data_IF_480687380390
#
_entry.id   IF_480687380390
#
_cell.length_a   1.000
_cell.length_b   1.000
_cell.length_c   1.000
_cell.angle_alpha   90.00
_cell.angle_beta   90.00
_cell.angle_gamma   90.00
#
_symmetry.space_group_name_H-M   'P 1'
#
loop_
_entity.id
_entity.type
_entity.pdbx_description
1 polymer ?
#
# COMPACT_ATOMS: atom_id res chain seq x y z
N UNK A 1 -42.25 40.42 6.13
CA UNK A 1 -42.43 39.55 4.90
C UNK A 1 -40.67 39.42 4.81
N UNK A 2 -40.09 38.16 4.61
CA UNK A 2 -38.34 38.38 4.63
C UNK A 2 -38.16 37.31 3.39
N UNK A 3 -37.89 37.94 2.66
CA UNK A 3 -36.96 36.97 1.23
C UNK A 3 -36.36 35.95 1.23
N UNK A 4 -36.41 34.85 0.74
CA UNK A 4 -35.92 33.61 1.19
C UNK A 4 -34.73 33.59 0.19
N UNK A 5 -33.55 32.99 0.31
CA UNK A 5 -32.75 33.23 -0.76
C UNK A 5 -32.73 31.70 -1.37
N UNK A 6 -32.20 31.48 -2.25
CA UNK A 6 -32.59 29.74 -3.10
C UNK A 6 -31.00 29.32 -3.32
N UNK A 7 -30.90 28.29 -3.17
CA UNK A 7 -29.77 27.53 -2.83
C UNK A 7 -30.05 26.24 -4.05
N UNK A 8 -29.92 26.01 -5.30
CA UNK A 8 -29.46 25.37 -5.94
C UNK A 8 -28.53 23.88 -6.13
N UNK A 9 -28.93 22.89 -5.22
CA UNK A 9 -28.17 21.47 -5.29
C UNK A 9 -28.57 20.65 -6.38
N UNK A 10 -28.09 20.51 -7.43
CA UNK A 10 -27.92 19.87 -8.28
C UNK A 10 -27.61 18.16 -8.09
N UNK A 11 -28.68 16.72 -7.55
CA UNK A 11 -28.62 15.51 -7.22
C UNK A 11 -28.99 15.15 -8.94
N UNK A 12 -27.77 14.58 -9.41
CA UNK A 12 -28.15 13.82 -10.27
C UNK A 12 -27.75 12.10 -9.99
N UNK A 13 -29.10 11.66 -9.55
CA UNK A 13 -29.69 10.15 -9.43
C UNK A 13 -29.62 9.41 -10.58
N UNK A 14 -28.65 8.67 -11.15
CA UNK A 14 -28.78 7.46 -12.09
C UNK A 14 -29.09 5.93 -11.32
N UNK A 15 -30.68 6.27 -11.99
CA UNK A 15 -30.92 4.34 -11.83
C UNK A 15 -30.29 3.31 -12.33
N UNK A 16 -30.52 2.64 -11.84
CA UNK A 16 -29.63 1.30 -12.34
C UNK A 16 -31.21 0.15 -11.88
N UNK A 17 -31.52 -0.55 -12.86
CA UNK A 17 -32.52 -1.65 -12.84
C UNK A 17 -32.17 -2.60 -12.60
N UNK A 18 -32.94 -3.34 -11.36
CA UNK A 18 -33.24 -4.46 -10.46
C UNK A 18 -32.70 -5.80 -11.40
N UNK A 19 -31.69 -6.71 -11.85
CA UNK A 19 -31.74 -7.92 -12.02
C UNK A 19 -31.94 -9.32 -11.14
N UNK A 20 -32.51 -9.92 -11.50
CA UNK A 20 -32.94 -11.53 -10.16
C UNK A 20 -31.80 -11.73 -9.71
N UNK A 21 -32.09 -12.21 -8.13
CA UNK A 21 -31.52 -13.13 -7.58
C UNK A 21 -30.85 -14.46 -8.05
N UNK A 22 -29.87 -14.59 -7.41
CA UNK A 22 -29.36 -16.50 -7.69
C UNK A 22 -28.92 -16.35 -6.90
N UNK A 23 -29.58 -17.40 -5.83
CA UNK A 23 -28.55 -17.74 -4.51
C UNK A 23 -27.40 -18.86 -4.55
N UNK A 24 -26.30 -17.79 -4.62
CA UNK A 24 -24.97 -19.46 -5.03
C UNK A 24 -25.30 -19.76 -3.32
N UNK A 25 -24.94 -21.24 -3.77
CA UNK A 25 -24.79 -22.38 -2.90
C UNK A 25 -23.21 -22.19 -2.62
N UNK A 26 -22.92 -22.29 -1.40
CA UNK A 26 -21.62 -22.59 -0.67
C UNK A 26 -20.99 -23.66 -1.26
N UNK A 27 -19.99 -23.17 -2.72
CA UNK A 27 -18.91 -24.11 -2.95
C UNK A 27 -17.80 -24.39 -2.44
N UNK A 28 -16.91 -25.18 -1.26
CA UNK A 28 -15.46 -25.37 -0.64
C UNK A 28 -14.81 -25.56 -2.24
N UNK A 29 -14.61 -24.44 -2.22
CA UNK A 29 -13.70 -24.58 -3.63
C UNK A 29 -12.07 -25.24 -3.12
N UNK A 30 -12.26 -26.74 -2.41
CA UNK A 30 -10.73 -27.61 -2.59
C UNK A 30 -10.55 -27.40 -3.86
N UNK A 31 -9.74 -26.30 -4.61
CA UNK A 31 -9.21 -26.49 -5.88
C UNK A 31 -8.03 -26.14 -5.61
N UNK A 32 -7.09 -26.56 -5.99
CA UNK A 32 -5.45 -25.99 -6.30
C UNK A 32 -5.85 -25.19 -7.94
N UNK A 33 -5.38 -24.15 -7.77
CA UNK A 33 -5.59 -23.58 -9.47
C UNK A 33 -4.35 -23.85 -10.27
N UNK A 34 -4.48 -25.04 -10.73
CA UNK A 34 -3.18 -25.74 -11.69
C UNK A 34 -2.59 -24.74 -12.95
N UNK A 35 -2.83 -23.17 -12.60
CA UNK A 35 -1.93 -22.46 -12.91
C UNK A 35 -0.65 -22.45 -13.05
N UNK A 36 -0.05 -22.18 -14.27
CA UNK A 36 1.83 -21.77 -14.66
C UNK A 36 1.85 -20.79 -13.10
N UNK A 37 3.38 -21.85 -12.68
CA UNK A 37 3.86 -20.96 -11.50
C UNK A 37 4.15 -20.10 -11.91
N UNK A 38 4.83 -19.40 -12.88
CA UNK A 38 5.08 -18.25 -13.50
C UNK A 38 4.55 -18.15 -14.62
N UNK A 39 4.39 -16.84 -15.44
CA UNK A 39 4.40 -16.50 -16.24
C UNK A 39 4.86 -15.49 -17.02
N UNK A 40 5.43 -16.02 -18.48
CA UNK A 40 6.64 -14.50 -19.07
C UNK A 40 5.37 -13.84 -20.14
N UNK A 41 5.58 -12.31 -20.10
CA UNK A 41 4.98 -11.37 -20.66
C UNK A 41 5.70 -11.50 -22.25
N UNK A 42 4.86 -10.91 -23.04
CA UNK A 42 5.26 -10.52 -23.93
C UNK A 42 5.56 -9.52 -24.78
N UNK A 43 6.84 -9.26 -24.15
CA UNK A 43 7.45 -8.55 -24.08
C UNK A 43 8.87 -7.71 -24.41
N UNK A 44 10.00 -7.03 -25.01
CA UNK A 44 10.99 -7.03 -25.11
C UNK A 44 11.77 -6.85 -23.94
N UNK A 45 12.41 -7.99 -23.43
CA UNK A 45 13.25 -7.86 -22.09
C UNK A 45 14.54 -6.72 -22.09
N UNK A 46 14.19 -6.06 -20.79
CA UNK A 46 15.70 -5.13 -20.79
C UNK A 46 16.62 -6.03 -20.48
N UNK A 47 18.10 -5.49 -22.13
CA UNK A 47 19.56 -5.82 -22.17
C UNK A 47 20.10 -5.05 -21.30
N UNK A 48 19.40 -4.34 -20.48
CA UNK A 48 20.68 -4.08 -19.32
C UNK A 48 19.64 -3.37 -17.94
N UNK A 49 18.75 -4.27 -18.03
CA UNK A 49 18.18 -3.81 -16.21
C UNK A 49 18.83 -3.71 -15.08
N UNK A 50 18.69 -2.58 -14.29
CA UNK A 50 19.11 -2.21 -13.65
C UNK A 50 18.72 -2.27 -11.97
N UNK A 51 17.57 -2.68 -11.85
CA UNK A 51 16.25 -3.50 -10.81
C UNK A 51 15.11 -3.57 -11.25
N UNK A 52 14.40 -3.80 -10.45
CA UNK A 52 12.76 -4.42 -10.77
C UNK A 52 11.79 -3.43 -9.99
N UNK A 53 10.53 -3.38 -10.57
CA UNK A 53 9.43 -2.44 -9.69
C UNK A 53 8.06 -3.90 -9.46
N UNK A 54 7.81 -4.23 -8.39
CA UNK A 54 6.33 -5.16 -8.02
C UNK A 54 5.08 -4.41 -7.96
N UNK A 55 4.37 -5.19 -8.39
CA UNK A 55 2.97 -5.03 -8.27
C UNK A 55 2.28 -6.33 -7.97
N UNK A 56 0.89 -6.59 -7.07
CA UNK A 56 0.23 -7.57 -7.08
C UNK A 56 -1.05 -7.65 -7.70
N UNK A 57 -1.85 -8.18 -8.39
CA UNK A 57 -3.01 -8.54 -9.32
C UNK A 57 -4.22 -8.28 -8.33
N UNK A 58 -3.72 -8.58 -7.08
CA UNK A 58 -5.16 -8.66 -5.97
C UNK A 58 -6.01 -9.63 -6.35
N UNK A 59 -6.45 -10.31 -7.21
CA UNK A 59 -7.50 -10.99 -7.93
C UNK A 59 -8.21 -12.27 -7.46
N UNK A 60 -9.74 -12.00 -7.26
CA UNK A 60 -10.12 -13.16 -6.31
C UNK A 60 -9.84 -14.32 -6.83
N UNK A 61 -10.01 -14.96 -7.95
CA UNK A 61 -9.32 -16.00 -8.74
C UNK A 61 -8.14 -16.38 -8.63
N UNK A 62 -7.09 -15.73 -8.40
CA UNK A 62 -5.86 -15.83 -7.71
C UNK A 62 -4.90 -14.98 -7.99
N UNK A 63 -3.95 -14.61 -7.02
CA UNK A 63 -3.46 -13.47 -7.13
C UNK A 63 -1.77 -13.73 -7.14
N UNK A 64 -1.46 -12.91 -8.06
CA UNK A 64 0.23 -12.29 -8.87
C UNK A 64 0.83 -11.66 -8.48
N UNK A 65 2.52 -11.87 -8.49
CA UNK A 65 3.81 -10.72 -8.38
C UNK A 65 3.68 -10.77 -9.44
N UNK A 66 3.90 -9.40 -10.34
CA UNK A 66 3.76 -9.00 -11.39
C UNK A 66 5.14 -8.15 -11.34
N UNK A 67 6.44 -8.39 -12.02
CA UNK A 67 7.62 -7.90 -11.89
C UNK A 67 7.50 -7.46 -13.26
N UNK A 68 8.53 -6.05 -13.33
CA UNK A 68 8.78 -5.08 -14.40
C UNK A 68 10.16 -5.07 -14.48
N UNK A 69 10.65 -5.19 -15.20
CA UNK A 69 12.30 -4.65 -15.44
C UNK A 69 12.50 -3.21 -15.14
N UNK A 70 13.52 -2.91 -14.88
CA UNK A 70 13.50 -0.80 -14.37
C UNK A 70 15.11 -0.63 -15.60
N UNK A 71 15.03 -0.08 -16.23
CA UNK A 71 15.93 0.15 -17.46
C UNK A 71 17.01 1.53 -16.76
N UNK A 72 18.11 1.47 -16.88
CA UNK A 72 18.73 2.60 -16.62
C UNK A 72 18.59 4.13 -17.00
N UNK A 73 17.33 4.17 -18.20
CA UNK A 73 16.76 5.53 -17.90
C UNK A 73 15.44 5.50 -16.78
N UNK A 74 14.94 4.54 -15.73
CA UNK A 74 13.93 4.82 -15.37
C UNK A 74 13.04 4.08 -15.83
N UNK A 75 12.81 3.69 -16.95
CA UNK A 75 10.97 3.46 -17.34
C UNK A 75 11.48 2.09 -17.46
N UNK A 76 10.13 1.12 -17.26
CA UNK A 76 9.75 0.23 -16.94
C UNK A 76 9.34 -0.60 -18.28
N UNK A 77 9.47 -1.97 -18.10
CA UNK A 77 9.29 -3.24 -18.96
C UNK A 77 8.97 -4.48 -18.01
N UNK A 78 7.36 -4.28 -18.10
CA UNK A 78 7.12 -5.54 -18.03
C UNK A 78 7.21 -6.94 -18.13
N UNK A 79 7.82 -8.40 -17.73
CA UNK A 79 8.77 -9.22 -17.61
C UNK A 79 7.62 -10.52 -17.49
N UNK A 80 7.21 -10.18 -16.15
CA UNK A 80 6.81 -11.72 -15.97
C UNK A 80 5.92 -11.53 -14.59
N UNK A 81 4.92 -12.57 -14.19
CA UNK A 81 4.17 -12.67 -13.28
C UNK A 81 4.09 -13.93 -12.67
N UNK A 82 4.16 -13.71 -11.17
CA UNK A 82 4.73 -15.24 -10.31
C UNK A 82 3.58 -15.52 -9.36
N UNK A 83 2.29 -16.41 -9.25
CA UNK A 83 1.56 -16.90 -8.74
C UNK A 83 1.78 -16.95 -6.89
N UNK A 84 1.63 -16.01 -6.24
CA UNK A 84 1.74 -16.36 -4.69
C UNK A 84 1.11 -17.74 -3.97
N UNK A 85 0.35 -18.14 -4.58
CA UNK A 85 -0.31 -19.42 -4.42
C UNK A 85 -1.52 -19.12 -3.44
N UNK A 86 -2.24 -17.94 -2.89
CA UNK A 86 -2.95 -17.51 -2.79
C UNK A 86 -4.07 -16.62 -3.48
N UNK A 87 -5.11 -15.97 -3.10
CA UNK A 87 -6.26 -15.59 -3.62
C UNK A 87 -6.14 -14.35 -3.36
N UNK A 88 -6.59 -13.03 -3.82
CA UNK A 88 -7.49 -11.80 -3.80
C UNK A 88 -8.27 -11.62 -3.13
N UNK A 89 -8.81 -10.21 -3.22
CA UNK A 89 -9.79 -9.89 -2.52
C UNK A 89 -9.89 -8.31 -2.24
N UNK A 90 -11.55 -7.39 -2.85
CA UNK A 90 -11.54 -6.10 -2.31
C UNK A 90 -12.35 -5.74 -1.34
N UNK A 91 -12.10 -4.58 -0.53
CA UNK A 91 -12.82 -4.18 0.32
C UNK A 91 -13.98 -3.49 -0.83
N UNK A 92 -15.41 -3.47 0.14
CA UNK A 92 -16.65 -3.19 -0.58
C UNK A 92 -16.93 -2.21 0.91
N UNK A 93 -18.13 -1.62 -0.11
CA UNK A 93 -18.69 -0.25 0.85
C UNK A 93 -19.48 -1.02 1.91
N UNK A 94 -19.59 -0.37 3.38
CA UNK A 94 -20.36 -0.70 4.16
C UNK A 94 -21.73 -0.56 4.24
N UNK A 95 -22.42 0.44 3.75
CA UNK A 95 -23.24 0.55 3.26
C UNK A 95 -24.48 -0.09 2.07
N UNK A 96 -23.95 -0.66 1.70
CA UNK A 96 -24.15 -1.95 0.08
C UNK A 96 -23.52 -3.03 0.21
N UNK A 97 -22.56 -3.34 0.47
CA UNK A 97 -21.53 -4.40 0.48
C UNK A 97 -20.66 -4.53 -0.87
N UNK A 98 -21.58 -3.74 -2.32
CA UNK A 98 -20.55 -3.39 -3.04
C UNK A 98 -18.94 -3.29 -3.52
N UNK A 99 -18.61 -4.12 -4.05
CA UNK A 99 -17.07 -3.57 -4.24
C UNK A 99 -16.85 -1.85 -4.48
N UNK A 100 -15.63 -1.17 -3.58
CA UNK A 100 -15.41 0.29 -3.49
C UNK A 100 -14.51 0.78 -4.70
N UNK A 101 -14.86 1.33 -5.88
CA UNK A 101 -13.80 1.89 -6.94
C UNK A 101 -13.06 0.98 -7.01
N UNK A 102 -11.55 1.30 -7.31
CA UNK A 102 -10.26 0.96 -7.74
C UNK A 102 -9.79 0.78 -6.74
N UNK A 103 -9.60 0.91 -5.28
CA UNK A 103 -8.42 1.00 -4.81
C UNK A 103 -8.93 -0.36 -3.59
N UNK A 104 -8.58 -1.85 -4.15
CA UNK A 104 -8.71 -2.94 -3.42
C UNK A 104 -8.87 -3.09 -2.23
N UNK A 105 -7.42 -2.74 -1.53
CA UNK A 105 -7.37 -2.76 -0.44
C UNK A 105 -7.12 -1.69 1.04
N UNK A 106 -7.48 -0.77 0.12
CA UNK A 106 -7.84 0.59 1.09
C UNK A 106 -6.79 0.99 1.83
N UNK A 107 -5.70 0.90 1.28
CA UNK A 107 -3.82 0.51 2.07
C UNK A 107 -2.93 1.01 1.47
N UNK A 108 -1.77 0.78 1.90
CA UNK A 108 -0.78 1.05 1.54
C UNK A 108 -0.07 -0.02 1.55
N UNK A 109 0.91 -0.60 1.12
CA UNK A 109 1.97 -1.71 1.62
C UNK A 109 1.64 -3.25 1.16
N UNK A 110 0.82 -3.28 0.34
CA UNK A 110 0.32 -4.68 -0.37
C UNK A 110 1.54 -5.68 -0.19
N UNK A 111 2.95 -5.09 -0.68
CA UNK A 111 3.95 -6.21 -1.42
C UNK A 111 4.96 -4.90 -0.44
N UNK A 112 5.70 -5.94 -0.73
CA UNK A 112 6.85 -5.25 0.29
C UNK A 112 8.32 -5.87 0.00
N UNK A 113 9.04 -5.08 -0.89
CA UNK A 113 11.01 -5.60 -0.31
C UNK A 113 12.01 -5.12 0.62
N UNK A 114 12.66 -6.02 1.25
CA UNK A 114 13.86 -6.17 2.05
C UNK A 114 15.13 -6.27 0.92
N UNK A 115 15.64 -5.27 0.50
CA UNK A 115 17.42 -5.25 -0.54
C UNK A 115 18.00 -6.03 0.34
N UNK A 116 18.09 -5.65 1.57
CA UNK A 116 19.46 -5.99 2.42
C UNK A 116 19.49 -7.90 2.19
N UNK A 117 18.24 -8.10 2.31
CA UNK A 117 17.83 -9.67 2.69
C UNK A 117 17.06 -10.41 0.98
N UNK A 118 17.29 -9.75 0.13
CA UNK A 118 16.50 -9.91 -1.02
C UNK A 118 15.28 -10.65 -1.10
N UNK A 119 14.78 -10.34 -0.55
CA UNK A 119 13.16 -11.17 0.05
C UNK A 119 11.76 -10.16 -0.77
N UNK A 120 11.35 -10.56 -0.64
CA UNK A 120 9.93 -10.08 -1.28
C UNK A 120 8.43 -10.44 -0.90
N UNK A 121 7.96 -9.93 -0.09
CA UNK A 121 6.36 -10.46 0.77
C UNK A 121 5.06 -9.53 0.43
N UNK A 122 4.20 -10.27 0.05
CA UNK A 122 2.98 -9.83 -0.61
C UNK A 122 1.77 -10.49 0.58
N UNK A 123 0.70 -9.45 0.51
CA UNK A 123 -0.70 -10.29 1.05
C UNK A 123 -1.65 -11.11 0.08
N UNK A 124 -2.59 -11.48 0.60
CA UNK A 124 -3.20 -12.31 -0.53
C UNK A 124 -4.94 -12.73 0.41
N UNK A 125 -5.21 -11.04 0.25
CA UNK A 125 -6.57 -10.86 1.20
C UNK A 125 -7.58 -11.84 1.17
N UNK A 126 -8.01 -12.56 -0.06
CA UNK A 126 -9.14 -13.40 -0.04
C UNK A 126 -8.56 -14.57 0.85
N UNK A 127 -7.19 -15.34 0.44
CA UNK A 127 -7.43 -16.88 1.11
C UNK A 127 -6.61 -16.28 2.72
N UNK A 128 -6.31 -14.59 2.95
CA UNK A 128 -6.16 -14.72 5.05
C UNK A 128 -5.13 -15.03 4.67
N UNK A 129 -3.59 -14.84 3.79
CA UNK A 129 -2.49 -15.44 4.12
C UNK A 129 -1.42 -14.72 3.31
N UNK A 130 0.06 -14.52 4.14
CA UNK A 130 0.96 -13.80 3.38
C UNK A 130 1.58 -14.70 2.59
N UNK A 131 2.75 -14.64 1.55
CA UNK A 131 3.45 -15.40 0.64
C UNK A 131 4.93 -14.58 0.50
N UNK A 132 5.78 -15.22 0.73
CA UNK A 132 7.27 -15.35 1.03
C UNK A 132 8.14 -15.38 -0.48
N UNK A 133 8.62 -14.49 -1.52
CA UNK A 133 9.52 -14.27 -2.55
C UNK A 133 10.99 -14.11 -1.97
N UNK A 134 11.99 -15.29 -2.40
CA UNK A 134 13.49 -14.96 -2.92
C UNK A 134 13.67 -14.18 -4.19
N UNK A 135 14.24 -12.93 -4.15
CA UNK A 135 14.63 -12.35 -5.54
C UNK A 135 15.91 -12.97 -6.06
N UNK A 136 16.05 -13.65 -6.96
CA UNK A 136 17.12 -13.09 -8.18
C UNK A 136 18.28 -12.12 -8.14
N UNK A 137 19.30 -11.66 -6.74
CA UNK A 137 20.38 -10.66 -7.38
C UNK A 137 20.38 -10.56 -8.72
N UNK A 138 20.88 -11.66 -9.51
CA UNK A 138 21.39 -11.65 -10.80
C UNK A 138 20.42 -11.38 -11.83
N UNK A 139 19.37 -11.33 -11.50
CA UNK A 139 17.98 -10.99 -12.32
C UNK A 139 17.03 -10.84 -11.09
N UNK A 140 16.76 -9.85 -11.30
CA UNK A 140 15.95 -9.29 -10.15
C UNK A 140 14.20 -9.51 -10.30
N UNK A 141 13.81 -9.38 -11.57
CA UNK A 141 12.71 -9.88 -12.05
C UNK A 141 11.97 -11.51 -11.90
N UNK A 142 13.35 -12.10 -11.56
CA UNK A 142 13.18 -13.81 -11.37
C UNK A 142 12.64 -14.22 -9.95
N UNK A 143 11.77 -14.18 -9.76
CA UNK A 143 11.05 -14.38 -8.24
C UNK A 143 11.51 -16.26 -7.76
N UNK A 144 11.52 -16.57 -7.01
CA UNK A 144 11.19 -18.10 -6.10
C UNK A 144 9.96 -18.30 -5.03
N UNK A 145 9.16 -18.64 -4.78
CA UNK A 145 8.07 -18.59 -3.98
C UNK A 145 8.95 -19.65 -2.95
N UNK A 146 8.93 -19.21 -1.99
CA UNK A 146 9.93 -19.56 -0.23
C UNK A 146 8.59 -20.31 0.58
N UNK A 147 8.39 -21.31 0.23
CA UNK A 147 6.96 -22.09 1.35
C UNK A 147 6.12 -22.14 0.85
N UNK A 148 5.33 -22.45 1.53
CA UNK A 148 3.82 -22.49 0.98
C UNK A 148 3.17 -21.18 2.02
N UNK A 149 1.97 -20.44 1.11
CA UNK A 149 1.30 -19.05 1.92
C UNK A 149 0.78 -19.30 3.14
N UNK A 150 1.31 -18.27 4.03
CA UNK A 150 1.05 -19.09 5.39
C UNK A 150 -0.40 -17.94 6.51
N UNK A 151 -0.92 -18.42 7.01
CA UNK A 151 -1.88 -17.50 7.75
C UNK A 151 -1.31 -16.08 7.74
N UNK A 152 -1.99 -14.88 7.41
CA UNK A 152 -1.25 -13.43 8.45
C UNK A 152 -2.07 -13.51 9.57
N UNK A 153 -2.32 -14.25 10.45
CA UNK A 153 -2.99 -14.43 11.37
C UNK A 153 -4.07 -13.91 11.74
N UNK A 154 -4.80 -13.01 10.78
CA UNK A 154 -6.18 -12.40 11.35
C UNK A 154 -6.64 -12.61 9.58
N UNK A 155 -8.21 -11.92 9.35
CA UNK A 155 -8.77 -11.59 7.96
C UNK A 155 -8.00 -10.46 7.56
N UNK A 156 -8.17 -10.38 5.97
CA UNK A 156 -7.82 -10.00 4.72
C UNK A 156 -6.90 -8.42 4.91
N UNK A 157 -5.27 -9.35 4.89
CA UNK A 157 -4.42 -8.86 4.93
C UNK A 157 -4.02 -7.63 4.01
N UNK A 158 -4.14 -6.41 4.67
CA UNK A 158 -3.98 -5.18 3.72
C UNK A 158 -2.58 -5.04 3.41
N UNK A 159 -1.35 -4.81 4.36
CA UNK A 159 -0.17 -4.53 4.72
C UNK A 159 0.70 -5.61 5.11
N UNK A 160 1.70 -5.60 4.32
CA UNK A 160 2.85 -6.16 5.25
C UNK A 160 4.18 -5.24 4.99
N UNK A 161 5.12 -5.87 6.01
CA UNK A 161 6.64 -4.75 6.31
C UNK A 161 7.78 -5.56 6.60
N UNK A 162 9.04 -5.82 6.47
CA UNK A 162 10.03 -6.10 6.49
C UNK A 162 10.95 -4.85 7.99
N UNK A 163 11.37 -5.46 8.65
CA UNK A 163 12.13 -5.04 9.50
C UNK A 163 13.95 -4.68 8.65
N UNK A 164 14.22 -3.51 8.80
CA UNK A 164 15.75 -3.14 8.03
C UNK A 164 16.48 -4.34 7.59
N UNK A 165 16.70 -5.39 8.92
CA UNK A 165 17.21 -6.75 8.46
C UNK A 165 16.80 -8.03 7.48
N UNK A 166 15.78 -7.87 7.27
CA UNK A 166 15.10 -8.53 6.61
C UNK A 166 14.86 -10.02 7.18
N UNK A 167 14.95 -10.14 8.15
CA UNK A 167 14.43 -11.48 8.92
C UNK A 167 13.21 -11.53 9.57
N UNK A 168 12.83 -10.07 9.82
CA UNK A 168 11.19 -10.11 10.06
C UNK A 168 10.21 -9.89 9.49
N UNK A 169 8.89 -10.31 9.32
CA UNK A 169 8.05 -9.81 8.58
C UNK A 169 6.87 -9.44 9.55
N UNK A 170 6.12 -8.62 9.34
CA UNK A 170 4.65 -8.44 10.51
C UNK A 170 3.64 -7.63 9.11
N UNK A 171 2.51 -8.28 9.43
CA UNK A 171 1.27 -8.52 8.55
C UNK A 171 0.20 -7.54 9.45
N UNK A 172 -0.28 -6.90 8.95
CA UNK A 172 -1.57 -6.09 9.00
C UNK A 172 -2.91 -6.36 8.46
N UNK A 173 -4.18 -6.61 9.10
CA UNK A 173 -5.15 -7.16 8.79
C UNK A 173 -6.09 -6.71 9.56
N UNK A 174 -7.17 -5.94 8.46
CA UNK A 174 -8.36 -5.30 8.09
C UNK A 174 -9.86 -5.65 8.44
N UNK A 175 -9.96 -7.19 8.35
CA UNK A 175 -10.91 -7.88 8.50
C UNK A 175 -11.67 -8.07 9.51
N UNK A 176 -12.99 -9.11 9.72
CA UNK A 176 -13.50 -9.09 10.93
C UNK A 176 -12.53 -9.58 12.01
N UNK A 177 -10.74 -9.89 11.74
CA UNK A 177 -10.31 -10.74 12.36
C UNK A 177 -9.22 -9.54 12.13
N UNK A 178 -9.20 -8.76 12.95
CA UNK A 178 -8.12 -6.97 12.20
C UNK A 178 -6.86 -7.22 13.52
N UNK A 179 -6.27 -6.57 13.11
CA UNK A 179 -4.59 -6.62 13.99
C UNK A 179 -3.55 -6.79 13.24
N UNK A 180 -2.43 -6.94 14.18
CA UNK A 180 -0.93 -7.69 13.35
C UNK A 180 -0.33 -8.91 14.15
N UNK A 181 0.22 -9.59 12.60
CA UNK A 181 0.76 -10.43 13.24
C UNK A 181 2.26 -10.50 12.59
N UNK A 182 3.28 -11.20 13.30
CA UNK A 182 4.65 -11.06 12.92
C UNK A 182 5.55 -12.66 12.44
N UNK A 183 6.06 -12.70 11.94
CA UNK A 183 7.10 -13.48 11.01
C UNK A 183 8.87 -14.03 11.09
N UNK A 184 9.01 -14.88 11.51
CA UNK A 184 10.36 -15.03 11.38
C UNK A 184 10.34 -15.26 9.29
N UNK A 185 11.24 -14.61 8.81
CA UNK A 185 11.70 -14.71 7.45
C UNK A 185 12.90 -15.69 7.34
N UNK A 186 12.61 -17.50 7.38
CA UNK A 186 13.27 -18.07 6.66
C UNK A 186 13.81 -18.51 4.97
N UNK A 187 14.81 -18.09 4.50
CA UNK A 187 14.91 -17.62 3.27
C UNK A 187 15.18 -19.33 2.29
N UNK A 188 14.59 -20.65 3.16
CA UNK A 188 14.62 -21.76 2.82
C UNK A 188 13.34 -22.27 2.55
N UNK A 189 12.64 -22.39 4.13
CA UNK A 189 11.51 -22.80 4.79
C UNK A 189 10.11 -21.75 4.51
N UNK A 190 10.60 -20.72 4.46
CA UNK A 190 9.31 -19.38 4.32
C UNK A 190 8.71 -18.53 5.80
N UNK A 191 7.89 -18.26 5.79
CA UNK A 191 7.44 -17.48 7.37
C UNK A 191 7.59 -18.34 7.79
N UNK A 192 7.67 -18.45 9.72
CA UNK A 192 7.43 -19.22 10.19
C UNK A 192 6.83 -18.03 11.67
N UNK A 193 5.68 -18.52 12.61
CA UNK A 193 5.09 -17.62 12.90
C UNK A 193 5.94 -17.11 14.40
N UNK A 194 5.72 -16.10 14.97
CA UNK A 194 6.48 -15.45 15.85
C UNK A 194 5.65 -15.44 17.21
N UNK A 195 5.91 -16.51 17.97
CA UNK A 195 4.79 -16.24 19.55
C UNK A 195 4.92 -14.98 20.11
N UNK A 196 3.41 -14.84 20.21
CA UNK A 196 3.36 -13.19 21.17
C UNK A 196 3.18 -12.57 20.08
N UNK A 197 3.02 -12.80 18.84
CA UNK A 197 3.13 -11.19 18.45
C UNK A 197 1.83 -10.77 17.65
N UNK A 198 0.81 -12.19 17.33
CA UNK A 198 -0.80 -11.48 17.18
C UNK A 198 -1.01 -10.59 18.25
N UNK A 199 -1.50 -9.25 17.87
CA UNK A 199 -2.32 -8.12 18.39
C UNK A 199 -3.69 -7.94 17.91
N UNK A 200 -4.49 -7.78 18.55
CA UNK A 200 -5.94 -7.59 17.84
C UNK A 200 -6.06 -6.30 18.01
N UNK A 201 -7.13 -5.66 17.25
CA UNK A 201 -7.39 -4.24 17.12
C UNK A 201 -8.79 -4.53 17.52
N UNK A 202 -9.95 -3.46 17.94
CA UNK A 202 -11.06 -3.38 18.32
C UNK A 202 -12.12 -2.78 16.91
N UNK A 203 -11.31 -3.16 16.17
CA UNK A 203 -12.07 -2.58 14.49
C UNK A 203 -13.51 -3.09 14.49
N UNK A 204 -14.36 -2.77 14.07
CA UNK A 204 -15.65 -3.37 13.72
C UNK A 204 -15.88 -3.53 12.45
N UNK A 205 -15.37 -4.10 11.57
CA UNK A 205 -15.17 -4.16 10.28
C UNK A 205 -15.95 -5.43 9.87
N UNK A 206 -16.08 -6.15 8.49
CA UNK A 206 -16.78 -7.12 7.92
C UNK A 206 -15.36 -8.04 6.60
N UNK A 207 -15.69 -9.31 6.56
CA UNK A 207 -14.77 -9.93 5.62
C UNK A 207 -15.63 -10.30 4.89
N UNK A 208 -15.13 -9.70 3.06
CA UNK A 208 -14.27 -8.50 3.28
C UNK A 208 -14.26 -7.50 4.17
N UNK A 209 -13.06 -6.61 4.31
CA UNK A 209 -13.05 -5.32 4.79
C UNK A 209 -13.42 -3.95 4.41
N UNK A 210 -14.47 -3.33 4.98
CA UNK A 210 -15.92 -2.66 4.77
C UNK A 210 -14.85 -1.22 4.19
N UNK A 211 -15.12 -0.08 3.81
CA UNK A 211 -14.85 1.29 3.76
C UNK A 211 -16.21 2.11 3.96
N UNK A 212 -15.96 3.26 4.42
CA UNK A 212 -16.88 4.61 4.67
C UNK A 212 -17.65 4.53 5.94
N UNK A 213 -17.53 2.98 6.97
CA UNK A 213 -17.91 2.93 8.19
C UNK A 213 -16.73 3.70 9.27
N UNK A 214 -15.44 4.29 8.70
CA UNK A 214 -14.00 4.83 9.94
C UNK A 214 -13.56 2.88 10.04
N UNK A 215 -13.17 3.27 11.12
CA UNK A 215 -12.13 2.43 11.80
C UNK A 215 -11.35 1.26 10.82
N UNK A 216 -10.59 2.00 9.88
CA UNK A 216 -10.21 0.77 9.45
C UNK A 216 -8.20 0.86 9.14
N UNK A 217 -8.11 -0.10 8.81
CA UNK A 217 -6.21 -0.17 8.94
C UNK A 217 -5.75 0.50 7.66
N UNK A 218 -4.23 0.96 7.76
CA UNK A 218 -4.23 1.65 6.17
C UNK A 218 -2.49 0.79 6.01
N UNK A 219 -1.90 1.09 7.04
CA UNK A 219 -0.41 0.61 6.44
C UNK A 219 0.18 -0.22 8.06
N UNK A 220 0.96 -0.95 8.21
CA UNK A 220 2.40 -0.83 8.81
C UNK A 220 3.98 -0.59 8.24
N UNK A 221 4.58 -0.38 9.49
CA UNK A 221 6.13 -0.48 9.03
C UNK A 221 6.75 -0.66 10.96
N UNK A 222 7.79 -1.45 10.79
CA UNK A 222 8.51 -0.70 11.93
C UNK A 222 9.26 0.49 12.12
N UNK A 223 9.61 0.99 12.87
CA UNK A 223 10.16 2.22 13.19
C UNK A 223 11.74 2.44 12.82
N UNK A 224 12.38 3.46 12.36
CA UNK A 224 13.47 3.04 12.00
C UNK A 224 15.03 2.50 12.69
N UNK A 225 14.64 2.82 14.41
CA UNK A 225 15.67 2.19 14.79
C UNK A 225 14.88 0.38 15.30
N UNK A 226 14.08 -0.49 14.65
CA UNK A 226 13.37 -1.49 14.67
C UNK A 226 13.20 -1.80 16.39
N UNK A 227 12.96 -0.77 17.13
CA UNK A 227 11.93 -0.97 18.32
C UNK A 227 11.00 -1.33 18.74
N UNK A 228 10.17 -0.62 17.32
CA UNK A 228 8.91 -0.18 17.70
C UNK A 228 7.84 -1.24 16.31
N UNK A 229 6.66 -1.69 16.49
CA UNK A 229 5.76 -2.13 15.26
C UNK A 229 4.78 -0.76 14.97
N UNK A 230 4.54 0.12 13.93
CA UNK A 230 4.03 1.02 13.85
C UNK A 230 2.59 0.74 12.95
N UNK A 231 1.28 0.75 12.89
CA UNK A 231 0.08 0.91 12.27
C UNK A 231 -1.10 1.77 12.14
N UNK A 232 -0.96 2.24 11.26
CA UNK A 232 -1.73 3.47 10.86
C UNK A 232 -3.77 2.64 10.96
N UNK A 233 -4.31 3.30 11.75
CA UNK A 233 -5.28 3.26 11.67
C UNK A 233 -6.79 4.66 11.20
N UNK A 234 -7.23 4.13 10.28
CA UNK A 234 -8.03 5.89 9.88
C UNK A 234 -9.14 5.91 10.41
N UNK A 235 -9.57 7.70 10.98
CA UNK A 235 -11.00 7.39 11.44
C UNK A 235 -12.05 7.82 10.51
N UNK A 236 -13.02 8.29 10.75
CA UNK A 236 -14.15 9.08 10.38
C UNK A 236 -14.70 10.27 10.98
N UNK A 237 -14.47 10.86 10.53
CA UNK A 237 -15.30 12.41 10.79
C UNK A 237 -15.63 13.23 9.86
N UNK A 238 -16.78 14.46 10.16
CA UNK A 238 -17.82 13.64 11.25
C UNK A 238 -18.79 12.33 10.99
N UNK A 239 -18.46 11.91 12.19
CA UNK A 239 -19.53 10.51 11.62
C UNK A 239 -20.58 10.27 13.08
N UNK A 240 -21.27 9.79 12.79
CA UNK A 240 -22.17 8.72 13.70
C UNK A 240 -21.30 7.19 13.93
N UNK A 241 -20.88 6.82 14.78
CA UNK A 241 -20.14 7.26 15.09
C UNK A 241 -18.95 8.19 15.09
N UNK A 242 -18.50 9.18 15.94
CA UNK A 242 -17.32 10.09 15.34
C UNK A 242 -16.12 9.36 15.69
N UNK A 243 -14.93 8.45 14.56
CA UNK A 243 -14.10 7.92 15.12
C UNK A 243 -12.90 8.83 14.58
N UNK A 244 -12.34 9.18 15.50
CA UNK A 244 -10.37 9.78 15.45
C UNK A 244 -9.53 9.01 14.95
N UNK A 245 -8.83 8.73 13.75
CA UNK A 245 -7.79 8.23 13.60
C UNK A 245 -6.07 8.09 14.69
N UNK A 246 -5.76 7.10 14.47
CA UNK A 246 -4.40 6.78 14.96
C UNK A 246 -3.17 6.37 14.87
N UNK A 247 -2.07 6.68 14.76
CA UNK A 247 -1.00 5.49 14.85
C UNK A 247 -1.38 4.20 16.06
N UNK A 248 -1.26 2.98 16.15
CA UNK A 248 -0.87 2.27 17.05
C UNK A 248 0.46 1.60 17.30
N UNK A 249 1.43 1.82 18.51
CA UNK A 249 2.49 1.53 18.53
C UNK A 249 2.70 0.70 19.02
N UNK A 250 3.46 -0.75 18.92
CA UNK A 250 3.98 -1.81 20.12
C UNK A 250 4.94 -1.97 19.95
N UNK A 251 5.47 -1.67 21.08
CA UNK A 251 7.01 -2.38 21.50
C UNK A 251 7.32 -3.99 21.15
N UNK A 252 8.85 -3.75 20.40
CA UNK A 252 8.98 -4.98 20.44
C UNK A 252 10.27 -5.53 21.39
N UNK A 253 10.11 -6.45 21.77
CA UNK A 253 11.07 -7.05 22.69
C UNK A 253 12.33 -7.78 22.10
N UNK A 254 13.35 -7.02 22.66
CA UNK A 254 14.80 -7.57 21.56
C UNK A 254 15.33 -9.09 21.71
N UNK A 255 14.83 -9.58 23.02
CA UNK A 255 15.19 -11.01 23.52
C UNK A 255 14.17 -11.89 22.20
N UNK A 256 12.89 -11.98 22.61
CA UNK A 256 12.18 -12.97 21.79
C UNK A 256 11.28 -12.71 20.70
N UNK A 257 11.59 -11.16 20.60
CA UNK A 257 10.51 -10.70 18.99
C UNK A 257 9.26 -10.13 18.67
N UNK A 258 8.59 -11.03 20.67
CA UNK A 258 7.13 -10.52 20.92
C UNK A 258 6.98 -9.19 20.94
N UNK A 259 5.66 -9.06 21.13
CA UNK A 259 5.25 -7.43 21.33
C UNK A 259 4.52 -7.38 22.17
N UNK A 260 4.72 -5.54 22.81
CA UNK A 260 3.59 -5.51 23.91
C UNK A 260 2.33 -5.82 23.94
N UNK A 261 1.59 -6.41 25.20
CA UNK A 261 0.02 -6.54 25.29
C UNK A 261 -0.63 -5.45 24.89
N UNK A 262 -0.47 -4.32 25.38
CA UNK A 262 -1.56 -3.63 24.69
C UNK A 262 -0.47 -2.58 23.82
N UNK A 263 -1.37 -1.41 22.46
CA UNK A 263 -0.54 -0.98 21.91
C UNK A 263 -0.80 0.83 22.49
N UNK A 264 0.40 1.75 22.45
CA UNK A 264 0.03 3.06 22.66
C UNK A 264 -0.66 3.43 21.28
N UNK A 265 -1.99 4.29 21.44
CA UNK A 265 -2.18 5.18 19.76
C UNK A 265 -2.01 6.33 20.60
N UNK A 266 -1.54 6.92 19.35
CA UNK A 266 -1.25 8.42 18.63
C UNK A 266 -2.06 9.19 17.75
N UNK A 267 -3.01 9.78 18.47
CA UNK A 267 -3.82 10.36 17.89
C UNK A 267 -3.50 11.79 16.61
N UNK A 268 -3.65 11.74 15.61
CA UNK A 268 -3.10 13.11 14.55
C UNK A 268 -3.13 14.52 15.60
N UNK A 269 -2.60 15.98 15.14
CA UNK A 269 -3.02 17.05 16.06
C UNK A 269 -3.95 17.36 15.44
N UNK A 270 -4.87 18.78 15.61
CA UNK A 270 -5.80 19.20 15.34
C UNK A 270 -6.09 19.04 13.56
N UNK A 271 -7.45 19.48 13.19
CA UNK A 271 -7.40 18.90 11.68
C UNK A 271 -7.23 17.23 11.03
N UNK A 272 -6.38 16.88 11.83
CA UNK A 272 -5.63 15.74 11.16
C UNK A 272 -7.01 14.08 11.43
N UNK A 273 -6.79 13.37 10.77
CA UNK A 273 -7.84 12.32 11.19
C UNK A 273 -7.71 10.81 10.67
N UNK A 274 -7.45 11.00 9.12
CA UNK A 274 -7.18 9.84 8.37
C UNK A 274 -5.60 9.34 8.02
N UNK A 275 -4.76 9.08 9.30
CA UNK A 275 -3.92 8.65 8.71
C UNK A 275 -3.54 7.45 7.66
N UNK A 276 -3.56 7.29 6.11
CA UNK A 276 -3.29 6.48 5.22
C UNK A 276 -2.11 5.31 5.34
N UNK A 277 -1.68 6.00 4.64
CA UNK A 277 0.26 5.42 4.22
C UNK A 277 0.53 6.26 4.55
N UNK A 278 1.85 5.93 5.19
CA UNK A 278 2.70 6.48 6.03
C UNK A 278 4.74 6.05 5.56
N UNK A 279 5.00 7.19 5.76
CA UNK A 279 6.52 7.29 5.44
C UNK A 279 7.64 7.52 7.46
N UNK A 280 8.58 6.53 6.56
CA UNK A 280 9.61 7.22 8.25
C UNK A 280 10.12 8.51 8.08
N UNK A 281 10.92 9.38 8.51
CA UNK A 281 11.27 10.65 8.36
C UNK A 281 12.77 10.01 8.38
N UNK A 282 13.26 10.89 7.53
CA UNK A 282 14.40 10.63 7.05
C UNK A 282 15.55 10.86 7.78
N UNK A 283 16.48 10.04 9.02
CA UNK A 283 17.27 10.46 10.00
C UNK A 283 16.90 10.83 11.17
N UNK A 284 15.61 10.27 11.65
CA UNK A 284 14.45 10.76 12.48
C UNK A 284 13.98 9.45 12.85
N UNK A 285 13.93 9.06 14.08
CA UNK A 285 13.94 7.45 14.94
C UNK A 285 12.27 7.01 15.20
N UNK A 286 11.75 8.37 15.72
CA UNK A 286 10.91 8.75 16.43
C UNK A 286 9.59 9.34 15.97
N UNK A 287 9.78 9.84 14.46
CA UNK A 287 8.71 10.07 13.65
C UNK A 287 8.28 9.85 12.21
N UNK A 288 7.22 10.13 12.01
CA UNK A 288 6.68 9.56 10.33
C UNK A 288 6.01 10.48 9.79
N UNK A 289 5.76 11.02 8.61
CA UNK A 289 4.39 11.36 7.62
C UNK A 289 3.80 10.60 7.44
N UNK A 290 2.42 10.94 7.43
CA UNK A 290 0.72 10.43 7.04
C UNK A 290 0.66 10.58 5.95
N UNK A 291 0.12 9.93 4.74
CA UNK A 291 -1.04 10.81 4.14
C UNK A 291 -2.00 10.87 4.78
N UNK A 292 -3.03 12.14 5.01
CA UNK A 292 -4.45 11.67 5.91
C UNK A 292 -5.24 12.65 4.79
N UNK A 293 -6.39 11.80 4.66
CA UNK A 293 -7.24 11.73 3.70
C UNK A 293 -8.23 12.95 3.98
N UNK A 294 -8.08 13.47 5.38
CA UNK A 294 -8.84 14.68 5.63
C UNK A 294 -7.85 16.02 5.54
N UNK A 295 -7.01 16.41 5.61
CA UNK A 295 -6.52 17.37 5.79
C UNK A 295 -5.06 17.72 4.33
N UNK A 296 -4.77 16.21 4.12
CA UNK A 296 -3.64 16.34 3.33
C UNK A 296 -2.27 15.16 3.79
N UNK A 297 -1.40 15.56 4.57
CA UNK A 297 -0.82 14.65 5.22
C UNK A 297 -0.51 15.35 6.90
N UNK A 298 -0.31 14.36 7.70
CA UNK A 298 0.01 14.87 9.24
C UNK A 298 1.42 13.92 9.71
N UNK A 299 2.18 14.81 10.00
CA UNK A 299 3.28 14.21 11.00
C UNK A 299 3.46 13.92 12.14
N UNK A 300 3.96 12.98 12.71
CA UNK A 300 3.53 12.37 13.96
C UNK A 300 4.99 12.61 15.02
N UNK A 301 4.88 12.25 15.90
CA UNK A 301 6.25 13.03 16.46
C UNK A 301 6.05 11.99 17.96
N UNK A 302 6.33 10.61 18.12
CA UNK A 302 6.06 9.79 19.15
C UNK A 302 6.89 9.96 20.33
N UNK A 303 7.76 11.36 20.55
CA UNK A 303 8.96 11.34 21.72
C UNK A 303 8.25 12.09 22.50
N UNK A 304 6.67 13.27 22.23
CA UNK A 304 5.75 13.16 23.71
C UNK A 304 4.66 13.94 23.05
N UNK A 305 4.28 13.77 21.76
CA UNK A 305 3.08 13.49 20.90
C UNK A 305 2.74 15.62 20.04
N UNK A 306 4.19 16.34 21.41
CA UNK A 306 4.17 18.28 20.70
C UNK A 306 4.25 18.72 19.56
N UNK A 307 5.04 17.81 19.03
CA UNK A 307 5.22 18.81 17.44
C UNK A 307 4.60 18.18 16.84
N UNK A 308 3.54 17.40 16.41
CA UNK A 308 2.99 16.86 15.28
C UNK A 308 2.67 18.01 14.48
N UNK A 309 2.13 17.67 13.32
CA UNK A 309 2.04 19.13 12.51
C UNK A 309 0.65 18.49 11.56
N UNK A 310 -0.64 19.00 11.16
CA UNK A 310 -1.04 18.66 10.31
C UNK A 310 -0.97 19.90 9.17
N UNK A 311 -1.17 19.79 7.57
CA UNK A 311 -0.77 20.69 6.56
C UNK A 311 -1.89 20.33 5.44
N UNK A 312 -2.80 21.26 5.56
CA UNK A 312 -4.24 21.44 4.91
C UNK A 312 -3.52 21.84 3.07
N UNK A 313 -3.77 20.93 2.21
CA UNK A 313 -3.79 20.79 0.98
C UNK A 313 -5.21 20.74 -0.04
N UNK A 314 -4.90 22.14 -0.80
CA UNK A 314 -6.16 21.38 -1.78
C UNK A 314 -5.40 20.33 -3.22
N UNK A 315 -6.53 19.18 -2.02
CA UNK A 315 -6.54 18.59 -3.20
C UNK A 315 -6.97 18.14 -4.29
N UNK A 316 -7.00 17.10 -5.28
CA UNK A 316 -8.03 16.90 -6.64
C UNK A 316 -9.20 15.80 -5.42
N UNK A 317 -8.11 14.74 -4.81
CA UNK A 317 -9.77 13.90 -4.26
C UNK A 317 -9.13 13.76 -3.15
N UNK A 318 -7.90 13.04 -2.71
CA UNK A 318 -7.73 12.40 -1.20
C UNK A 318 -6.29 11.97 -1.65
N UNK A 319 -5.34 12.75 -0.54
CA UNK A 319 -3.87 12.34 -0.55
C UNK A 319 -4.43 10.72 0.45
N UNK A 320 -3.45 9.88 0.05
CA UNK A 320 -3.37 8.32 0.65
C UNK A 320 -1.98 7.96 0.58
N UNK A 321 -1.06 8.31 -0.14
CA UNK A 321 0.22 7.19 -0.53
C UNK A 321 1.36 8.01 -0.36
N UNK A 322 2.14 7.48 0.68
CA UNK A 322 3.44 8.27 0.39
C UNK A 322 4.44 7.49 0.15
N UNK A 323 6.08 7.86 -0.12
CA UNK A 323 7.22 7.90 -0.33
C UNK A 323 8.28 8.59 -0.25
N UNK A 324 9.53 8.48 0.00
CA UNK A 324 10.63 9.57 0.17
C UNK A 324 11.55 9.11 -0.79
N UNK A 325 12.24 10.72 -1.22
CA UNK A 325 13.28 10.04 -2.23
C UNK A 325 14.77 10.63 -1.79
N UNK A 326 15.48 9.62 -1.20
CA UNK A 326 16.86 10.50 -1.04
C UNK A 326 17.46 11.48 -1.48
N UNK A 327 17.14 11.41 -3.22
CA UNK A 327 17.50 12.23 -4.25
C UNK A 327 17.03 14.18 -4.01
N UNK A 328 15.77 14.18 -3.98
CA UNK A 328 15.40 15.26 -3.28
C UNK A 328 15.30 15.82 -1.83
N UNK A 329 15.54 14.97 -1.13
CA UNK A 329 15.11 15.24 0.04
C UNK A 329 13.80 15.38 0.57
N UNK A 330 13.22 15.01 -0.16
CA UNK A 330 11.52 15.56 -0.39
C UNK A 330 10.47 14.04 0.07
N UNK A 331 9.63 14.25 0.27
CA UNK A 331 8.38 13.51 0.39
C UNK A 331 7.39 13.40 -0.88
N UNK A 332 6.96 12.40 -1.42
CA UNK A 332 5.92 12.53 -2.35
C UNK A 332 4.93 11.68 -2.21
N UNK A 333 3.61 12.49 -2.15
CA UNK A 333 2.18 12.61 -1.80
C UNK A 333 1.22 11.92 -2.62
N UNK A 334 0.92 10.79 -2.93
CA UNK A 334 -0.31 10.33 -4.05
C UNK A 334 -1.39 10.88 -3.68
N UNK A 335 -2.25 11.67 -4.53
CA UNK A 335 -3.67 12.04 -4.59
C UNK A 335 -4.23 11.06 -5.23
N UNK A 336 -5.10 10.23 -5.22
CA UNK A 336 -6.08 9.79 -5.79
C UNK A 336 -7.05 10.49 -6.58
N UNK A 337 -7.06 11.64 -6.52
CA UNK A 337 -8.08 12.33 -7.92
C UNK A 337 -6.81 13.02 -8.75
N UNK A 338 -5.64 12.59 -9.08
CA UNK A 338 -4.81 12.56 -10.20
C UNK A 338 -3.90 13.49 -9.87
N UNK A 339 -2.79 13.82 -8.76
CA UNK A 339 -1.81 14.68 -8.43
C UNK A 339 -0.68 14.15 -7.80
N UNK A 340 0.27 14.58 -7.57
CA UNK A 340 1.39 13.60 -6.77
C UNK A 340 1.71 15.49 -6.18
N UNK A 341 2.18 15.44 -5.00
CA UNK A 341 2.44 16.95 -4.31
C UNK A 341 3.76 15.95 -3.14
N UNK A 342 4.93 17.00 -3.93
CA UNK A 342 6.04 16.84 -3.51
C UNK A 342 6.25 17.56 -2.08
N UNK A 343 6.32 17.08 -0.65
CA UNK A 343 6.56 18.21 0.68
C UNK A 343 7.81 17.92 0.93
N UNK A 344 7.98 18.80 1.68
CA UNK A 344 9.26 19.03 2.45
C UNK A 344 8.83 19.20 3.97
N UNK A 345 10.00 18.14 5.04
CA UNK A 345 9.89 18.29 6.65
C UNK A 345 11.24 19.12 7.17
N UNK A 346 11.15 20.16 7.41
CA UNK A 346 12.04 20.86 8.33
C UNK A 346 12.61 20.10 9.54
N UNK A 347 13.54 20.28 10.28
CA UNK A 347 14.03 19.78 11.55
C UNK A 347 13.24 20.07 12.90
N UNK A 348 12.56 21.14 12.44
CA UNK A 348 11.16 20.94 13.58
C UNK A 348 9.91 20.03 13.03
N UNK A 349 9.85 19.12 12.25
CA UNK A 349 9.07 18.90 11.76
C UNK A 349 7.65 19.03 11.68
N UNK A 350 7.92 20.07 10.75
CA UNK A 350 6.94 21.01 10.24
C UNK A 350 6.66 21.12 8.26
N UNK A 351 5.91 20.29 8.15
CA UNK A 351 5.95 19.82 6.47
C UNK A 351 5.60 21.26 5.97
N UNK A 352 5.90 21.74 4.61
CA UNK A 352 5.52 22.29 3.68
C UNK A 352 5.65 21.45 2.30
N UNK A 353 4.20 21.96 1.45
CA UNK A 353 4.36 21.89 -0.07
C UNK A 353 5.67 22.08 -0.84
N UNK A 354 6.18 21.84 -1.29
CA UNK A 354 7.38 22.17 -2.62
C UNK A 354 6.36 22.29 -3.98
N UNK A 355 5.89 21.41 -4.42
CA UNK A 355 5.16 21.62 -6.08
C UNK A 355 4.08 20.59 -6.10
N UNK A 356 3.32 20.91 -6.78
CA UNK A 356 2.13 19.88 -6.77
C UNK A 356 2.45 19.68 -8.36
N UNK A 357 2.26 18.19 -8.59
CA UNK A 357 2.61 17.65 -10.17
C UNK A 357 0.94 16.88 -11.00
N UNK A 358 0.47 17.47 -11.93
CA UNK A 358 -0.34 16.88 -12.21
C UNK A 358 -0.27 17.00 -13.77
N UNK A 359 -1.31 15.34 -14.56
CA UNK A 359 -0.83 15.96 -16.01
C UNK A 359 -2.23 15.00 -16.46
N UNK A 360 -2.55 15.30 -17.90
CA UNK A 360 -3.88 14.65 -18.39
C UNK A 360 -3.85 13.17 -18.03
N UNK A 361 -2.36 12.45 -17.75
CA UNK A 361 -2.20 10.80 -17.67
C UNK A 361 -2.24 10.60 -16.04
N UNK A 362 -2.39 11.09 -15.68
CA UNK A 362 -2.08 11.32 -13.81
C UNK A 362 -3.26 11.32 -13.17
N UNK A 363 -4.44 9.95 -13.73
CA UNK A 363 -5.68 10.10 -12.78
C UNK A 363 -5.97 8.86 -12.29
N UNK A 364 -6.55 9.38 -11.45
CA UNK A 364 -6.62 7.66 -10.23
C UNK A 364 -5.50 7.23 -9.75
N UNK A 365 -4.96 7.89 -9.44
CA UNK A 365 -2.98 7.51 -8.96
C UNK A 365 -3.31 6.55 -7.53
N UNK A 366 -2.87 5.29 -7.34
CA UNK A 366 -2.67 4.78 -5.97
C UNK A 366 -1.44 4.23 -5.62
N UNK A 367 -1.02 3.40 -4.93
CA UNK A 367 0.52 2.82 -4.34
C UNK A 367 1.68 3.27 -5.22
N UNK A 368 2.37 4.22 -4.98
CA UNK A 368 3.63 4.55 -5.39
C UNK A 368 5.36 4.31 -4.42
N UNK A 369 6.09 3.78 -5.33
CA UNK A 369 7.07 3.43 -4.88
C UNK A 369 8.42 4.35 -5.18
N UNK A 370 9.18 5.11 -4.37
CA UNK A 370 10.77 5.45 -5.34
C UNK A 370 11.73 4.45 -5.65
N UNK A 371 12.61 4.38 -6.68
CA UNK A 371 13.60 3.63 -6.46
C UNK A 371 15.12 4.97 -7.00
N UNK A 372 15.72 4.26 -5.66
CA UNK A 372 17.00 5.22 -6.44
C UNK A 372 18.16 4.69 -7.27
N UNK A 373 18.43 5.42 -8.60
CA UNK A 373 18.87 4.39 -9.61
C UNK A 373 20.52 5.69 -9.31
N UNK A 374 21.45 5.31 -9.80
CA UNK A 374 22.94 5.32 -9.90
C UNK A 374 22.69 7.37 -9.37
N UNK A 375 22.30 8.24 -10.02
CA UNK A 375 22.22 8.98 -10.61
C UNK A 375 20.90 10.11 -9.59
N UNK A 376 19.96 9.58 -9.70
CA UNK A 376 18.34 9.83 -10.09
C UNK A 376 17.65 9.10 -9.51
N UNK A 377 16.61 9.19 -8.71
CA UNK A 377 15.42 8.78 -8.57
C UNK A 377 14.13 8.75 -9.43
N UNK A 378 13.35 8.12 -9.11
CA UNK A 378 12.32 7.47 -9.95
C UNK A 378 11.09 7.00 -9.25
N UNK A 379 9.87 7.53 -9.39
CA UNK A 379 8.53 7.28 -9.05
C UNK A 379 7.92 6.62 -9.42
N UNK A 380 7.57 5.76 -9.04
CA UNK A 380 6.51 4.52 -9.95
C UNK A 380 5.12 4.65 -9.50
N UNK A 381 4.20 5.16 -10.28
CA UNK A 381 2.74 4.96 -9.68
C UNK A 381 2.00 4.27 -10.23
N UNK A 382 1.03 3.46 -9.94
CA UNK A 382 -0.33 2.88 -10.32
C UNK A 382 -1.63 3.83 -10.69
N UNK A 383 -2.03 3.69 -11.68
CA UNK A 383 -3.03 4.65 -12.29
C UNK A 383 -4.42 4.12 -12.90
N UNK A 384 -5.07 4.57 -13.43
CA UNK A 384 -6.32 4.54 -14.20
C UNK A 384 -6.96 3.57 -14.02
N UNK A 385 -7.83 2.98 -13.06
CA UNK A 385 -8.34 2.12 -12.52
C UNK A 385 -7.22 1.00 -12.97
N UNK A 386 -6.43 0.73 -12.69
CA UNK A 386 -5.32 -0.58 -12.88
C UNK A 386 -4.23 -0.31 -14.16
N UNK A 387 -4.81 0.05 -15.15
CA UNK A 387 -4.46 -0.03 -16.57
C UNK A 387 -2.98 0.64 -16.62
N UNK A 388 -2.20 1.46 -15.88
CA UNK A 388 -1.29 1.99 -16.26
C UNK A 388 -0.32 1.76 -15.07
N UNK A 389 0.66 2.28 -15.47
CA UNK A 389 2.12 2.40 -14.21
C UNK A 389 2.22 4.16 -14.96
N UNK A 390 2.69 4.79 -13.88
CA UNK A 390 3.38 6.50 -14.45
C UNK A 390 4.51 6.11 -13.51
N UNK A 391 5.26 6.80 -14.76
CA UNK A 391 6.99 6.89 -14.32
C UNK A 391 7.14 8.26 -13.91
N UNK A 392 7.97 8.95 -12.89
CA UNK A 392 8.21 10.29 -12.67
C UNK A 392 9.67 10.05 -12.41
N UNK A 393 10.67 10.88 -13.02
CA UNK A 393 11.66 11.36 -12.99
C UNK A 393 12.03 12.57 -11.87
N UNK A 394 12.60 11.87 -10.60
CA UNK A 394 13.21 13.11 -9.96
C UNK A 394 14.32 13.83 -9.30
N UNK A 395 14.24 14.58 -10.88
CA UNK A 395 15.61 15.03 -11.30
C UNK A 395 15.80 16.95 -10.31
N UNK A 396 15.52 16.57 -9.02
CA UNK A 396 15.52 16.95 -8.08
C UNK A 396 14.92 17.98 -7.53
N UNK A 397 14.34 18.69 -6.28
CA UNK A 397 13.46 19.26 -5.35
C UNK A 397 12.72 20.09 -6.67
N UNK A 398 11.42 20.01 -6.64
CA UNK A 398 10.49 21.22 -7.36
C UNK A 398 10.50 20.20 -8.61
N UNK A 399 11.03 19.50 -8.91
CA UNK A 399 11.59 19.56 -11.02
C UNK A 399 11.22 17.82 -11.25
N UNK A 400 10.42 17.30 -10.62
CA UNK A 400 9.77 15.89 -11.06
C UNK A 400 9.19 15.99 -12.74
N UNK A 401 9.23 15.04 -13.40
CA UNK A 401 8.58 15.13 -14.49
C UNK A 401 8.25 13.80 -15.11
N UNK A 402 6.88 13.67 -15.70
CA UNK A 402 6.27 11.99 -16.11
C UNK A 402 7.39 11.73 -17.01
N UNK A 403 7.85 10.90 -17.16
CA UNK A 403 8.68 10.15 -18.03
C UNK A 403 8.00 8.77 -19.34
N UNK A 404 7.06 8.52 -18.45
CA UNK A 404 6.28 7.29 -19.00
C UNK A 404 4.98 7.02 -18.51
N UNK A 405 3.65 5.92 -19.07
CA UNK A 405 3.09 5.89 -19.24
C UNK A 405 2.85 3.89 -19.64
N UNK A 406 3.11 3.51 -18.60
CA UNK A 406 2.99 1.82 -19.30
C UNK A 406 1.46 1.38 -19.24
N UNK A 407 1.19 0.92 -20.51
CA UNK A 407 0.18 -0.59 -20.44
C UNK A 407 0.35 -1.77 -19.86
N UNK A 408 -0.63 -1.96 -18.40
CA UNK A 408 -0.30 -2.62 -18.04
C UNK A 408 -1.70 -3.97 -18.26
N UNK A 409 -2.86 -3.43 -18.31
CA UNK A 409 -3.54 -4.28 -18.61
C UNK A 409 -3.84 -4.98 -19.87
N UNK A 410 -3.42 -4.40 -20.69
CA UNK A 410 -3.28 -5.32 -22.26
C UNK A 410 -2.34 -6.39 -22.16
N UNK A 411 -0.99 -5.72 -21.48
CA UNK A 411 -0.19 -7.17 -21.70
C UNK A 411 -0.54 -8.19 -21.00
N UNK A 412 -1.07 -7.76 -19.54
CA UNK A 412 -1.52 -8.90 -18.50
C UNK A 412 -2.40 -10.23 -19.42
N UNK A 413 -3.58 -9.17 -19.91
CA UNK A 413 -4.77 -10.10 -20.44
C UNK A 413 -4.76 -10.68 -21.63
N UNK A 414 -3.22 -9.85 -22.21
CA UNK A 414 -2.80 -10.93 -23.41
C UNK A 414 -1.89 -12.24 -22.81
N UNK A 415 -1.52 -12.49 -22.01
CA UNK A 415 -0.55 -13.17 -21.32
C UNK A 415 -1.86 -14.53 -20.52
N UNK A 416 -2.98 -14.07 -20.27
CA UNK A 416 -4.09 -14.90 -20.03
C UNK A 416 -4.12 -14.78 -17.98
N UNK A 417 -3.65 -13.54 -17.73
CA UNK A 417 -3.78 -13.45 -16.37
C UNK A 417 -5.32 -12.05 -16.15
N UNK A 418 -5.99 -13.36 -15.36
CA UNK A 418 -7.01 -11.76 -14.65
C UNK A 418 -7.02 -10.57 -14.12
N UNK A 419 -7.51 -9.78 -14.98
CA UNK A 419 -7.56 -8.10 -14.41
C UNK A 419 -9.56 -8.20 -14.15
N UNK A 420 -9.55 -8.14 -13.13
CA UNK A 420 -11.02 -7.61 -13.18
C UNK A 420 -11.26 -6.52 -12.33
N UNK A 421 -10.70 -6.02 -11.49
CA UNK A 421 -10.71 -4.50 -10.76
C UNK A 421 -9.74 -4.19 -10.07
N UNK A 422 -8.33 -4.79 -10.11
CA UNK A 422 -7.70 -3.71 -9.03
C UNK A 422 -6.28 -4.75 -8.76
N UNK A 423 -5.04 -4.38 -9.50
CA UNK A 423 -3.66 -4.44 -9.29
C UNK A 423 -3.27 -3.28 -7.58
N UNK A 424 -2.61 -3.95 -7.12
CA UNK A 424 -2.34 -3.26 -5.48
C UNK A 424 -0.75 -3.43 -5.05
N UNK A 425 -0.15 -2.20 -4.56
CA UNK A 425 0.82 -2.25 -3.99
C UNK A 425 2.10 -1.93 -5.10
N UNK A 426 2.73 -0.74 -4.74
CA UNK A 426 4.60 -0.79 -5.35
C UNK A 426 5.13 -0.86 -4.50
N UNK A 427 6.81 -1.73 -5.25
CA UNK A 427 7.71 -1.93 -4.23
C UNK A 427 8.82 -2.03 -5.17
N UNK A 428 9.82 -1.80 -5.01
CA UNK A 428 11.19 -1.58 -5.49
C UNK A 428 12.35 -2.42 -5.29
N UNK A 429 13.16 -3.19 -6.36
CA UNK A 429 14.22 -3.72 -6.23
C UNK A 429 15.21 -3.02 -7.04
N UNK A 430 16.47 -2.52 -6.33
CA UNK A 430 17.21 -1.50 -7.22
C UNK A 430 18.73 -2.05 -6.19
N UNK A 431 19.89 -2.66 -6.96
CA UNK A 431 20.90 -3.20 -6.20
C UNK A 431 21.78 -2.04 -5.81
N UNK A 432 21.93 -1.99 -4.34
CA UNK A 432 23.11 -0.99 -4.22
C UNK A 432 24.35 -1.13 -4.95
N UNK A 433 25.12 -0.48 -5.43
CA UNK A 433 26.58 -0.71 -6.46
C UNK A 433 27.40 -0.61 -5.38
#
# INVERSE_FOLDING_TARGET
MIPSFGTRSAFLALLFSAGIQNVASTISISGHYKGKVKMYLNTTASSSSVGSAYFITNEPTGNYVVAADIGSDGQLTLRSAYATGGIGSHVVAAATGVTTGPDGLNSQGAISVNTASSMLATVNAGSHTVSLFKIDENDSANLTLIGEPISSGGHFPTSVAFNDAGDTLCALNGGSINGVSCFHVNQTSGLQVIPNTTRYLPLNQTTPATTGAGGTVGQVLFSADNTQLLASVKGLLPGPPALVGYIAIWDINQSDHSLSEDYMPITPPENGNNPFGFTRIAGENSAVIAADTNDGFTIFDFTDGSKSSSVDVNTLGAICWSSFSPKTGNYYMIDAGGAVFEVNIDSNLKGSVVQQYNSTNMVGLFDGEIASLQNNDFLYILAENFSTIEVMSLNGPGKAQQIQSLDVASTLMAAGIPISSSNQGMATFVKSK
#
